data_IF_240710391535
#
_entry.id   IF_240710391535
#
_cell.length_a   1.000
_cell.length_b   1.000
_cell.length_c   1.000
_cell.angle_alpha   90.00
_cell.angle_beta   90.00
_cell.angle_gamma   90.00
#
_symmetry.space_group_name_H-M   'P 1'
#
loop_
_entity.id
_entity.type
_entity.pdbx_description
1 polymer ?
#
# COMPACT_ATOMS: atom_id res chain seq x y z
N UNK A 1 -8.04 24.77 -5.04
CA UNK A 1 -6.67 25.05 -4.97
C UNK A 1 -6.41 24.72 -6.60
N UNK A 2 -5.41 25.52 -7.57
CA UNK A 2 -4.63 24.75 -8.81
C UNK A 2 -3.21 23.81 -8.16
N UNK A 3 -3.26 22.56 -8.85
CA UNK A 3 -2.63 21.78 -8.35
C UNK A 3 -2.01 21.22 -9.47
N UNK A 4 -0.28 21.53 -9.28
CA UNK A 4 0.52 20.21 -10.52
C UNK A 4 0.74 18.83 -9.91
N UNK A 5 0.01 17.96 -10.19
CA UNK A 5 -0.04 16.64 -9.85
C UNK A 5 1.27 15.75 -10.94
N UNK A 6 2.70 15.39 -10.15
CA UNK A 6 3.85 15.13 -10.50
C UNK A 6 3.49 13.13 -10.56
N UNK A 7 2.77 12.52 -11.82
CA UNK A 7 2.27 11.14 -11.90
C UNK A 7 3.59 10.29 -12.28
N UNK A 8 3.78 9.38 -11.21
CA UNK A 8 4.33 8.37 -11.27
C UNK A 8 4.05 7.29 -11.43
N UNK A 9 4.26 5.92 -11.99
CA UNK A 9 3.56 4.56 -11.88
C UNK A 9 3.39 4.08 -10.75
N UNK A 10 2.11 4.20 -10.36
CA UNK A 10 1.95 3.85 -9.21
C UNK A 10 0.02 3.74 -9.34
N UNK A 11 -0.59 3.08 -8.67
CA UNK A 11 -2.17 2.13 -8.86
C UNK A 11 -2.90 3.47 -8.21
N UNK A 12 -2.33 4.63 -7.19
CA UNK A 12 -3.42 4.97 -6.36
C UNK A 12 -4.25 6.68 -6.95
N UNK A 13 -3.17 6.53 -7.84
CA UNK A 13 -3.63 8.41 -8.61
C UNK A 13 -4.98 8.35 -8.87
N UNK A 14 -5.87 7.29 -9.95
CA UNK A 14 -6.83 7.96 -9.90
C UNK A 14 -8.05 8.07 -9.06
N UNK A 15 -7.93 7.82 -7.73
CA UNK A 15 -9.24 7.12 -6.42
C UNK A 15 -8.39 9.08 -6.51
N UNK A 16 -7.06 9.49 -5.88
CA UNK A 16 -6.60 10.74 -5.79
C UNK A 16 -7.12 12.21 -6.36
N UNK A 17 -6.89 11.41 -7.91
CA UNK A 17 -7.06 12.59 -9.14
C UNK A 17 -8.75 12.92 -8.91
N UNK A 18 -9.70 12.29 -8.48
CA UNK A 18 -11.21 12.09 -8.57
C UNK A 18 -11.39 13.22 -7.95
N UNK A 19 -10.93 12.00 -6.18
CA UNK A 19 -11.36 12.74 -4.95
C UNK A 19 -11.04 14.24 -5.22
N UNK A 20 -9.61 14.71 -5.56
CA UNK A 20 -9.44 16.29 -5.42
C UNK A 20 -10.16 17.06 -6.68
N UNK A 21 -10.30 16.38 -7.61
CA UNK A 21 -11.98 17.19 -8.72
C UNK A 21 -13.04 17.19 -7.52
N UNK A 22 -13.48 16.56 -7.32
CA UNK A 22 -14.57 16.17 -6.65
C UNK A 22 -15.03 17.23 -5.75
N UNK A 23 -13.92 17.19 -4.77
CA UNK A 23 -13.51 18.39 -3.58
C UNK A 23 -13.33 19.82 -4.06
N UNK A 24 -13.45 20.09 -5.32
CA UNK A 24 -13.48 21.50 -6.13
C UNK A 24 -12.18 21.95 -6.38
N UNK A 25 -10.81 21.06 -6.08
CA UNK A 25 -9.57 21.46 -6.73
C UNK A 25 -9.35 21.13 -8.74
N UNK A 26 -8.79 22.32 -8.82
CA UNK A 26 -7.92 22.25 -9.94
C UNK A 26 -6.33 21.53 -10.42
N UNK A 27 -7.03 20.33 -11.17
CA UNK A 27 -5.76 19.23 -11.69
C UNK A 27 -5.07 18.70 -12.52
N UNK A 28 -4.27 19.84 -12.75
CA UNK A 28 -2.91 19.00 -14.21
C UNK A 28 -2.19 18.30 -13.94
N UNK A 29 -1.61 17.16 -14.53
CA UNK A 29 -1.22 16.10 -14.56
C UNK A 29 0.24 16.38 -15.53
N UNK A 30 1.19 16.44 -14.74
CA UNK A 30 2.66 16.22 -15.30
C UNK A 30 3.24 14.44 -15.15
N UNK A 31 2.70 13.68 -16.05
CA UNK A 31 3.16 12.38 -16.32
C UNK A 31 4.73 12.50 -16.19
N UNK A 32 5.48 11.30 -15.79
CA UNK A 32 6.54 10.69 -16.07
C UNK A 32 6.79 9.20 -14.99
N UNK A 33 5.78 8.87 -15.67
CA UNK A 33 5.91 7.03 -15.15
C UNK A 33 6.46 6.15 -16.11
N UNK A 34 7.32 6.69 -17.10
CA UNK A 34 7.93 6.07 -17.90
C UNK A 34 9.65 6.58 -18.49
N UNK A 35 9.92 7.23 -16.65
CA UNK A 35 11.37 7.92 -16.64
C UNK A 35 12.00 6.50 -15.94
N UNK A 36 13.40 6.15 -16.30
CA UNK A 36 14.16 5.00 -16.06
C UNK A 36 15.08 5.35 -14.77
N UNK A 37 14.92 6.51 -13.89
CA UNK A 37 15.92 7.03 -12.85
C UNK A 37 16.76 7.29 -13.07
N UNK A 38 17.46 7.51 -14.27
CA UNK A 38 18.96 7.95 -14.71
C UNK A 38 19.25 9.24 -14.74
N UNK A 39 20.44 10.10 -14.39
CA UNK A 39 20.80 11.31 -13.77
C UNK A 39 20.26 12.35 -15.09
N UNK A 40 20.25 11.53 -16.34
CA UNK A 40 19.97 12.46 -17.78
C UNK A 40 17.92 12.62 -17.46
N UNK A 41 17.66 11.61 -17.50
CA UNK A 41 15.87 11.63 -16.96
C UNK A 41 15.55 12.54 -15.77
N UNK A 42 16.38 12.15 -14.68
CA UNK A 42 16.03 13.41 -13.44
C UNK A 42 16.02 14.93 -14.24
N UNK A 43 17.30 14.89 -14.87
CA UNK A 43 17.49 16.06 -15.14
C UNK A 43 16.13 16.64 -16.20
N UNK A 44 16.45 15.90 -16.75
CA UNK A 44 15.11 16.11 -18.34
C UNK A 44 13.96 16.66 -17.64
N UNK A 45 13.14 15.80 -17.00
CA UNK A 45 12.03 16.19 -16.06
C UNK A 45 12.05 17.49 -14.92
N UNK A 46 13.09 17.45 -14.53
CA UNK A 46 13.08 18.61 -13.33
C UNK A 46 13.27 19.80 -14.75
N UNK A 47 13.91 19.89 -15.77
CA UNK A 47 13.54 20.96 -16.54
C UNK A 47 12.23 21.26 -16.92
N UNK A 48 11.35 20.38 -17.14
CA UNK A 48 9.90 20.52 -17.78
C UNK A 48 8.64 20.80 -16.07
N UNK A 49 9.65 20.46 -15.32
CA UNK A 49 8.99 20.97 -14.23
C UNK A 49 8.55 22.43 -13.73
N UNK A 50 9.92 22.92 -13.82
CA UNK A 50 10.28 24.20 -13.52
C UNK A 50 9.70 25.15 -14.93
N UNK A 51 9.77 24.42 -15.84
CA UNK A 51 9.27 25.30 -17.06
C UNK A 51 7.77 25.88 -16.88
N UNK A 52 7.77 24.26 -16.95
CA UNK A 52 5.82 24.41 -16.49
C UNK A 52 5.42 24.98 -14.80
N UNK A 53 6.49 25.54 -13.80
CA UNK A 53 6.12 25.76 -12.51
C UNK A 53 6.61 27.64 -13.29
N UNK A 54 7.02 27.93 -13.70
CA UNK A 54 7.21 29.53 -14.67
C UNK A 54 6.21 29.76 -15.44
N UNK A 55 5.15 29.17 -15.53
CA UNK A 55 3.27 29.22 -16.56
C UNK A 55 3.11 30.40 -15.26
N UNK A 56 3.50 31.89 -15.54
CA UNK A 56 2.15 32.57 -14.80
C UNK A 56 0.99 33.18 -15.53
N UNK A 57 -0.05 33.77 -14.17
CA UNK A 57 -1.35 34.20 -15.09
C UNK A 57 -1.47 35.39 -14.98
N UNK A 58 -2.65 36.36 -15.31
CA UNK A 58 -2.20 37.47 -14.66
C UNK A 58 -2.23 38.03 -13.38
N UNK A 59 -2.72 37.25 -12.53
CA UNK A 59 -3.07 37.32 -11.15
C UNK A 59 -1.45 36.82 -9.91
N UNK A 60 -1.14 35.89 -10.81
CA UNK A 60 -0.16 34.98 -9.85
C UNK A 60 1.30 34.72 -10.71
N UNK A 61 2.36 34.89 -9.86
CA UNK A 61 3.71 34.38 -10.39
C UNK A 61 3.78 33.24 -10.40
N UNK A 62 3.18 32.39 -10.41
CA UNK A 62 2.88 31.04 -11.27
C UNK A 62 1.18 30.89 -10.73
N UNK A 63 0.98 29.91 -11.72
CA UNK A 63 -0.48 29.22 -12.21
C UNK A 63 -0.76 28.00 -10.99
N UNK A 64 0.14 27.70 -10.24
CA UNK A 64 -0.03 27.06 -9.38
C UNK A 64 0.12 26.77 -7.72
N UNK A 65 -0.92 26.41 -6.51
CA UNK A 65 -0.79 26.81 -5.66
C UNK A 65 -0.21 25.73 -4.48
N UNK A 66 0.35 24.38 -5.17
CA UNK A 66 1.13 23.56 -4.81
C UNK A 66 0.99 22.71 -5.47
N UNK A 67 2.49 21.67 -6.16
CA UNK A 67 2.65 20.67 -6.47
C UNK A 67 2.51 19.37 -5.47
N UNK A 68 1.96 18.53 -6.10
CA UNK A 68 1.87 16.96 -5.26
C UNK A 68 2.05 15.76 -5.88
N UNK A 69 2.54 14.89 -5.45
CA UNK A 69 3.05 13.72 -5.60
C UNK A 69 2.47 12.50 -5.14
N UNK A 70 2.41 11.02 -5.28
CA UNK A 70 2.21 9.96 -4.34
C UNK A 70 4.23 9.91 -4.32
N UNK A 71 4.23 9.47 -2.93
CA UNK A 71 6.00 9.09 -2.76
C UNK A 71 6.23 10.69 -2.77
N UNK A 72 7.03 10.63 -1.66
CA UNK A 72 8.58 12.07 -1.91
C UNK A 72 9.68 12.14 -3.45
N UNK A 73 9.88 12.91 -3.93
CA UNK A 73 10.94 13.01 -4.88
C UNK A 73 11.55 13.35 -4.60
N UNK A 74 13.06 14.00 -4.29
CA UNK A 74 14.20 14.58 -4.14
C UNK A 74 14.63 15.82 -5.22
N UNK A 75 14.20 15.20 -5.78
CA UNK A 75 14.66 16.43 -7.35
C UNK A 75 12.91 17.17 -7.95
N UNK A 76 11.87 16.52 -7.39
CA UNK A 76 10.33 17.43 -7.28
C UNK A 76 11.00 18.18 -5.90
N UNK A 77 11.07 18.16 -4.92
CA UNK A 77 11.43 18.88 -3.45
C UNK A 77 12.28 20.17 -4.13
N UNK A 78 13.84 19.57 -4.65
CA UNK A 78 14.67 20.90 -5.05
C UNK A 78 14.13 21.85 -6.75
N UNK A 79 12.83 21.45 -7.24
CA UNK A 79 12.25 22.57 -8.30
C UNK A 79 11.35 23.35 -7.37
N UNK A 80 10.78 22.53 -6.84
CA UNK A 80 9.67 23.16 -5.65
C UNK A 80 10.17 24.03 -4.93
N UNK A 81 11.85 23.80 -4.22
CA UNK A 81 11.89 24.80 -3.09
C UNK A 81 13.19 26.27 -3.90
N UNK A 82 13.28 25.54 -5.08
CA UNK A 82 14.13 26.83 -5.72
C UNK A 82 12.78 27.70 -6.43
N UNK A 83 11.92 27.44 -6.70
CA UNK A 83 10.32 28.30 -7.19
C UNK A 83 9.51 28.57 -5.92
N UNK A 84 10.28 28.60 -4.66
CA UNK A 84 9.49 28.38 -3.52
C UNK A 84 8.13 28.72 -3.36
N UNK A 85 7.53 26.67 -4.29
CA UNK A 85 6.21 27.08 -4.24
C UNK A 85 6.02 25.18 -3.34
N UNK A 86 5.15 24.82 -2.45
CA UNK A 86 4.70 23.89 -1.53
C UNK A 86 4.78 22.96 -2.54
N UNK A 87 5.55 22.12 -1.83
CA UNK A 87 5.69 20.44 -2.51
C UNK A 87 4.77 19.52 -1.31
N UNK A 88 3.85 19.09 -1.62
CA UNK A 88 2.68 18.26 -1.00
C UNK A 88 3.25 16.82 -1.40
N UNK A 89 3.23 15.88 -0.53
CA UNK A 89 3.91 14.43 -1.17
C UNK A 89 2.67 13.29 0.16
N UNK A 90 2.28 12.30 -0.61
CA UNK A 90 1.56 10.88 -0.11
C UNK A 90 2.23 10.08 -0.08
N UNK A 91 3.21 9.42 0.72
CA UNK A 91 3.78 8.35 0.98
C UNK A 91 2.82 7.14 1.36
N UNK A 92 2.89 6.12 -0.02
CA UNK A 92 2.36 4.59 -0.14
C UNK A 92 3.58 3.63 0.37
N UNK A 93 4.79 4.29 0.49
CA UNK A 93 6.16 3.19 0.75
C UNK A 93 6.46 3.42 1.78
N UNK A 94 6.89 2.22 2.71
CA UNK A 94 7.57 2.78 4.00
C UNK A 94 8.63 2.09 3.96
N UNK A 95 9.83 2.16 4.64
CA UNK A 95 10.21 2.87 4.74
C UNK A 95 10.76 3.61 3.19
N UNK A 96 10.64 5.35 2.62
CA UNK A 96 11.19 5.35 1.59
C UNK A 96 12.31 5.83 1.51
N UNK A 97 13.60 5.37 0.59
CA UNK A 97 14.84 5.12 0.42
C UNK A 97 15.24 6.86 0.07
N UNK A 98 13.98 7.86 -0.91
CA UNK A 98 14.31 8.89 -1.40
C UNK A 98 14.30 10.08 -0.24
N UNK A 99 13.77 9.75 0.88
CA UNK A 99 13.36 10.48 2.24
C UNK A 99 14.98 10.47 2.83
N UNK A 100 15.71 9.26 2.74
CA UNK A 100 17.22 10.02 3.11
C UNK A 100 18.28 11.16 2.47
N UNK A 101 17.70 11.90 1.21
CA UNK A 101 18.10 12.55 0.60
C UNK A 101 18.19 14.59 1.06
N UNK A 102 18.76 15.11 1.27
CA UNK A 102 18.77 16.08 2.20
C UNK A 102 17.39 17.27 1.87
N UNK A 103 17.19 17.28 0.77
CA UNK A 103 15.77 18.35 0.44
C UNK A 103 14.45 17.57 0.97
N UNK A 104 14.78 16.26 2.04
CA UNK A 104 14.13 16.26 3.01
C UNK A 104 13.42 17.38 3.69
N UNK A 105 14.70 17.88 4.25
CA UNK A 105 14.16 18.91 5.17
C UNK A 105 14.00 20.41 4.83
N UNK A 106 14.02 20.80 3.48
CA UNK A 106 13.07 21.87 2.65
C UNK A 106 11.44 22.48 3.18
N UNK A 107 12.04 23.48 4.01
CA UNK A 107 10.36 24.44 4.62
C UNK A 107 9.19 24.48 3.33
N UNK A 108 9.54 24.35 2.23
CA UNK A 108 8.29 24.08 1.14
C UNK A 108 7.63 22.61 0.82
N UNK A 109 8.27 21.71 2.04
CA UNK A 109 7.48 20.65 1.87
C UNK A 109 6.57 20.71 2.71
N UNK A 110 6.08 19.47 2.33
CA UNK A 110 4.69 18.73 3.46
C UNK A 110 4.63 17.44 3.07
N UNK A 111 4.96 16.57 3.78
CA UNK A 111 5.15 15.44 3.53
C UNK A 111 4.24 14.02 4.81
N UNK A 112 3.64 13.45 3.85
CA UNK A 112 2.68 12.90 5.25
C UNK A 112 3.31 11.26 4.66
N UNK A 113 3.68 10.60 5.64
CA UNK A 113 3.76 9.09 5.51
C UNK A 113 2.50 8.46 6.77
N UNK A 114 2.90 7.25 6.23
CA UNK A 114 1.63 6.37 7.14
C UNK A 114 1.90 5.46 7.49
N UNK A 115 3.09 5.36 8.19
CA UNK A 115 4.48 4.45 9.46
C UNK A 115 4.76 5.83 10.33
N UNK A 116 4.13 5.91 11.79
CA UNK A 116 4.35 6.86 12.42
C UNK A 116 5.54 6.95 13.42
N UNK A 117 6.22 5.46 13.03
CA UNK A 117 8.07 6.01 13.15
C UNK A 117 8.60 6.44 12.30
N UNK A 118 8.03 6.81 11.17
CA UNK A 118 8.92 7.38 10.17
C UNK A 118 8.53 8.48 10.24
N UNK A 119 7.71 9.59 10.69
CA UNK A 119 7.46 10.93 11.26
C UNK A 119 8.47 10.78 12.39
N UNK A 120 7.97 10.04 13.70
CA UNK A 120 9.37 10.23 14.81
C UNK A 120 10.40 10.42 14.64
N UNK A 121 10.94 9.85 13.43
CA UNK A 121 12.41 9.68 13.22
C UNK A 121 12.50 10.95 12.50
N UNK A 122 12.10 11.12 11.63
CA UNK A 122 12.30 12.82 11.15
C UNK A 122 12.43 14.03 12.12
N UNK A 123 10.97 14.00 12.83
CA UNK A 123 10.94 15.12 13.97
C UNK A 123 12.07 15.03 14.57
N UNK A 124 12.54 13.51 15.31
CA UNK A 124 13.70 13.99 16.10
C UNK A 124 14.76 14.37 16.02
N UNK A 125 15.27 14.70 14.15
CA UNK A 125 16.21 15.15 13.75
C UNK A 125 16.21 16.23 13.14
N UNK A 126 14.82 16.88 13.80
CA UNK A 126 14.37 18.23 13.45
C UNK A 126 13.94 18.84 12.35
N UNK A 127 13.86 17.92 11.47
CA UNK A 127 12.98 17.84 10.17
C UNK A 127 11.27 18.03 10.41
N UNK A 128 10.48 19.06 10.89
CA UNK A 128 9.07 19.05 11.53
C UNK A 128 7.94 19.27 10.19
N UNK A 129 8.19 18.98 8.63
CA UNK A 129 7.38 18.85 7.47
C UNK A 129 6.91 17.52 7.17
N UNK A 130 7.57 16.63 8.38
CA UNK A 130 7.18 15.19 8.35
C UNK A 130 5.71 15.12 9.18
N UNK A 131 5.19 14.44 8.79
CA UNK A 131 3.61 14.12 9.05
C UNK A 131 3.07 12.37 8.79
N UNK A 132 2.79 12.34 10.16
CA UNK A 132 1.77 11.05 10.29
C UNK A 132 0.32 11.15 9.36
N UNK A 133 0.32 10.26 8.70
CA UNK A 133 -1.45 10.06 8.10
C UNK A 133 -1.79 8.83 7.45
N UNK A 134 -2.10 8.19 8.48
CA UNK A 134 -2.88 6.52 7.71
C UNK A 134 -3.46 6.63 6.38
N UNK A 135 -2.98 5.22 5.77
CA UNK A 135 -3.59 5.32 4.12
C UNK A 135 -5.31 5.08 4.35
N UNK A 136 -5.74 5.32 2.89
CA UNK A 136 -6.98 5.02 2.70
C UNK A 136 -7.33 4.45 1.27
N UNK A 137 -8.58 4.31 1.11
CA UNK A 137 -9.19 3.72 0.26
C UNK A 137 -10.99 4.34 -0.72
N UNK A 138 -11.12 4.51 -1.59
CA UNK A 138 -12.18 4.85 -1.94
C UNK A 138 -13.48 4.13 -2.22
N UNK A 139 -14.33 4.23 -0.78
CA UNK A 139 -15.18 3.83 -0.23
C UNK A 139 -16.27 3.59 -1.23
N UNK A 140 -16.54 4.73 -1.81
CA UNK A 140 -17.97 4.64 -2.91
C UNK A 140 -17.56 4.18 -3.96
N UNK A 141 -16.55 4.27 -4.74
CA UNK A 141 -15.84 3.89 -5.99
C UNK A 141 -15.99 1.98 -5.73
N UNK A 142 -15.49 1.71 -4.57
CA UNK A 142 -15.27 -0.13 -4.12
C UNK A 142 -16.46 -0.45 -4.04
N UNK A 143 -17.69 0.14 -3.18
CA UNK A 143 -18.95 0.00 -3.23
C UNK A 143 -20.23 -0.41 -4.28
N UNK A 144 -19.71 0.46 -5.12
CA UNK A 144 -20.12 0.55 -6.18
C UNK A 144 -19.98 -0.57 -7.45
N UNK A 145 -18.64 -0.79 -7.54
CA UNK A 145 -18.70 -1.65 -7.92
C UNK A 145 -18.75 -3.20 -7.54
N UNK A 146 -18.71 -3.39 -6.61
CA UNK A 146 -19.36 -4.54 -5.95
C UNK A 146 -21.03 -4.59 -5.90
N UNK A 147 -21.67 -3.46 -5.86
CA UNK A 147 -23.25 -3.64 -6.23
C UNK A 147 -23.32 -4.07 -7.44
N UNK A 148 -22.57 -3.10 -8.11
CA UNK A 148 -22.75 -3.41 -10.06
C UNK A 148 -22.56 -5.20 -10.38
N UNK A 149 -21.32 -5.64 -9.63
CA UNK A 149 -21.26 -6.96 -9.90
C UNK A 149 -22.21 -8.19 -9.57
N UNK A 150 -23.06 -7.38 -8.71
CA UNK A 150 -24.24 -8.31 -8.49
C UNK A 150 -25.22 -8.35 -9.63
N UNK A 151 -25.60 -7.07 -9.70
CA UNK A 151 -27.10 -6.90 -10.91
C UNK A 151 -26.20 -7.70 -12.27
N UNK A 152 -25.04 -7.72 -12.60
CA UNK A 152 -24.61 -9.31 -13.38
C UNK A 152 -24.83 -10.00 -13.08
N UNK A 153 -24.60 -10.87 -12.05
CA UNK A 153 -24.78 -12.27 -11.59
C UNK A 153 -26.42 -12.62 -11.58
N UNK A 154 -27.32 -11.66 -11.27
CA UNK A 154 -28.60 -11.87 -11.43
C UNK A 154 -29.47 -11.92 -13.20
N UNK A 155 -28.20 -11.34 -14.15
CA UNK A 155 -28.74 -11.64 -14.98
C UNK A 155 -27.68 -12.98 -15.98
N UNK A 156 -28.25 -13.97 -16.43
CA UNK A 156 -27.79 -15.38 -16.27
C UNK A 156 -26.72 -15.00 -17.49
N UNK A 157 -25.48 -16.21 -17.65
CA UNK A 157 -25.20 -16.74 -18.40
C UNK A 157 -25.10 -16.28 -19.60
N UNK A 158 -24.77 -15.50 -20.46
CA UNK A 158 -24.78 -15.15 -22.32
C UNK A 158 -24.51 -14.33 -23.04
N UNK A 159 -24.05 -13.21 -22.08
CA UNK A 159 -22.75 -11.85 -22.81
C UNK A 159 -21.76 -11.18 -22.45
N UNK A 160 -21.04 -12.57 -21.92
CA UNK A 160 -19.66 -11.68 -22.59
C UNK A 160 -19.48 -11.12 -23.93
N UNK A 161 -19.60 -10.20 -23.88
CA UNK A 161 -19.24 -9.20 -24.57
C UNK A 161 -17.44 -9.45 -25.14
N UNK A 162 -16.93 -10.28 -25.72
CA UNK A 162 -15.48 -10.46 -26.27
C UNK A 162 -15.10 -9.01 -27.24
N UNK A 163 -14.10 -8.06 -26.31
CA UNK A 163 -13.48 -7.09 -26.77
C UNK A 163 -12.56 -7.79 -27.93
N UNK A 164 -13.08 -7.57 -29.31
CA UNK A 164 -11.60 -7.79 -30.00
C UNK A 164 -10.40 -6.87 -29.84
N UNK A 165 -9.73 -7.96 -29.11
CA UNK A 165 -7.94 -7.16 -29.12
C UNK A 165 -7.35 -6.90 -30.16
N UNK A 166 -7.04 -6.09 -31.02
CA UNK A 166 -5.83 -5.62 -31.79
C UNK A 166 -5.01 -5.04 -30.74
N UNK A 167 -3.58 -5.09 -30.81
CA UNK A 167 -2.37 -4.47 -30.44
C UNK A 167 -2.21 -3.31 -29.67
N UNK A 168 -1.95 -3.23 -28.57
CA UNK A 168 -0.72 -2.17 -28.16
C UNK A 168 -1.57 -0.63 -27.67
N UNK A 169 -0.98 -0.14 -26.97
CA UNK A 169 -0.92 1.32 -26.37
C UNK A 169 -2.31 1.89 -25.84
N UNK A 170 -1.65 2.42 -24.77
CA UNK A 170 -2.68 3.53 -24.16
C UNK A 170 -3.51 3.85 -23.44
N UNK A 171 -3.98 4.22 -22.09
CA UNK A 171 -4.90 4.45 -21.18
C UNK A 171 -5.50 5.62 -21.83
N UNK A 172 -6.27 5.22 -22.56
CA UNK A 172 -7.57 6.22 -23.09
C UNK A 172 -8.79 5.88 -22.93
N UNK A 173 -9.94 5.90 -22.04
CA UNK A 173 -11.41 5.85 -22.13
C UNK A 173 -11.57 4.75 -21.18
N UNK A 174 -11.82 5.45 -20.08
CA UNK A 174 -12.74 5.23 -19.62
C UNK A 174 -14.00 6.71 -19.42
N UNK A 175 -14.25 6.54 -20.03
CA UNK A 175 -15.39 7.55 -20.30
C UNK A 175 -17.13 7.31 -19.15
N UNK A 176 -16.71 7.28 -18.19
CA UNK A 176 -18.50 7.22 -17.31
C UNK A 176 -19.11 8.04 -17.38
N UNK A 177 -20.21 7.40 -18.81
CA UNK A 177 -21.36 8.36 -19.04
C UNK A 177 -22.10 8.47 -17.51
N UNK A 178 -22.18 10.48 -17.08
CA UNK A 178 -23.07 10.63 -16.51
C UNK A 178 -23.95 10.16 -16.46
N UNK A 179 -25.09 9.19 -15.43
CA UNK A 179 -26.36 9.06 -15.75
C UNK A 179 -27.02 10.12 -14.31
N UNK A 180 -27.53 10.92 -14.59
CA UNK A 180 -28.49 11.80 -13.76
C UNK A 180 -28.60 11.06 -12.41
N UNK A 181 -27.67 11.43 -11.26
CA UNK A 181 -28.16 10.57 -9.79
C UNK A 181 -29.14 12.18 -9.35
N UNK A 182 -30.47 12.16 -9.16
CA UNK A 182 -31.23 13.02 -8.88
C UNK A 182 -31.04 12.78 -7.12
N UNK A 183 -30.72 13.73 -6.62
CA UNK A 183 -30.94 13.80 -5.31
C UNK A 183 -32.35 13.15 -4.87
N UNK A 184 -32.44 12.56 -3.71
CA UNK A 184 -33.24 12.50 -2.87
C UNK A 184 -32.68 12.05 -1.42
N UNK A 185 -32.79 12.83 -0.54
CA UNK A 185 -33.32 12.86 0.70
C UNK A 185 -34.17 12.28 1.77
N UNK A 186 -33.45 11.85 2.90
CA UNK A 186 -34.28 11.72 4.33
C UNK A 186 -34.26 9.93 4.12
N UNK A 187 -32.68 9.82 4.65
CA UNK A 187 -32.50 8.18 5.44
C UNK A 187 -32.82 8.26 6.96
N UNK A 188 -34.52 8.09 7.00
CA UNK A 188 -34.51 7.20 8.67
C UNK A 188 -34.55 5.89 8.54
N UNK A 189 -33.27 5.82 9.89
CA UNK A 189 -33.05 4.25 10.28
C UNK A 189 -34.09 3.43 10.07
N UNK A 190 -34.18 2.76 9.74
CA UNK A 190 -35.09 1.06 10.22
C UNK A 190 -33.68 -0.51 9.82
N UNK A 191 -33.90 -0.68 10.82
CA UNK A 191 -33.25 -1.77 10.71
C UNK A 191 -33.45 -2.98 10.06
N UNK A 192 -32.56 -3.51 8.92
CA UNK A 192 -33.08 -4.94 8.40
C UNK A 192 -32.97 -5.04 6.93
N UNK A 193 -31.97 -4.29 5.77
CA UNK A 193 -31.93 -4.48 4.50
C UNK A 193 -30.88 -4.98 4.10
N UNK A 194 -29.37 -5.31 5.27
CA UNK A 194 -28.23 -5.44 4.55
C UNK A 194 -28.11 -7.22 4.44
N UNK A 195 -28.92 -8.03 4.73
CA UNK A 195 -28.75 -9.32 4.16
C UNK A 195 -28.95 -9.84 3.12
N UNK A 196 -28.61 -9.00 2.25
CA UNK A 196 -28.19 -9.65 0.87
C UNK A 196 -27.31 -10.67 1.31
N UNK A 197 -27.30 -11.89 0.97
CA UNK A 197 -26.65 -13.25 1.29
C UNK A 197 -25.46 -12.88 0.51
N UNK A 198 -24.24 -12.37 0.72
CA UNK A 198 -22.85 -12.71 -0.06
C UNK A 198 -22.62 -13.90 -0.35
N UNK A 199 -22.52 -14.05 -1.36
CA UNK A 199 -22.09 -15.39 -1.76
C UNK A 199 -20.27 -15.62 -1.33
N UNK A 200 -20.10 -16.33 -0.87
CA UNK A 200 -18.77 -16.70 -0.45
C UNK A 200 -18.23 -17.18 -2.05
N UNK A 201 -16.92 -16.98 -2.59
CA UNK A 201 -15.81 -17.49 -3.49
C UNK A 201 -15.11 -18.24 -2.87
N UNK A 202 -14.34 -17.85 -1.92
CA UNK A 202 -13.52 -17.91 -1.35
C UNK A 202 -13.55 -18.16 0.47
N UNK A 203 -12.89 -19.55 0.59
CA UNK A 203 -12.78 -19.75 2.80
C UNK A 203 -12.04 -18.52 3.10
N UNK A 204 -10.57 -18.63 2.41
CA UNK A 204 -9.47 -18.01 2.76
C UNK A 204 -8.84 -17.09 1.79
N UNK A 205 -8.44 -15.79 1.36
CA UNK A 205 -7.65 -15.38 0.37
C UNK A 205 -6.47 -14.58 1.27
N UNK A 206 -5.45 -14.52 0.04
CA UNK A 206 -4.38 -13.57 0.33
C UNK A 206 -4.25 -12.93 -0.83
N UNK A 207 -4.34 -11.71 -0.94
CA UNK A 207 -3.82 -10.69 -2.34
C UNK A 207 -2.69 -9.83 -1.89
N UNK A 208 -1.80 -10.76 -2.51
CA UNK A 208 -0.38 -10.14 -2.49
C UNK A 208 0.90 -10.62 -3.54
N UNK A 209 1.85 -10.00 -3.33
CA UNK A 209 3.30 -10.52 -3.65
C UNK A 209 3.82 -11.96 -2.40
N UNK A 210 4.82 -12.38 -2.71
CA UNK A 210 5.64 -12.96 -1.91
C UNK A 210 6.96 -12.96 -1.48
N UNK A 211 7.25 -11.75 -1.81
CA UNK A 211 9.03 -11.10 -2.03
C UNK A 211 9.71 -12.47 -2.27
N UNK A 212 9.48 -13.06 -3.46
CA UNK A 212 10.04 -14.09 -4.14
C UNK A 212 11.49 -14.08 -4.51
N UNK A 213 11.24 -12.45 -5.32
CA UNK A 213 12.67 -12.08 -5.63
C UNK A 213 13.29 -10.98 -4.65
N UNK A 214 14.22 -11.50 -3.63
CA UNK A 214 14.50 -10.22 -2.75
C UNK A 214 16.06 -10.22 -2.76
N UNK A 215 16.54 -9.47 -2.36
CA UNK A 215 18.10 -9.09 -2.46
C UNK A 215 18.96 -9.80 -1.84
N UNK A 216 18.27 -10.80 -0.55
CA UNK A 216 19.24 -11.41 -0.07
C UNK A 216 19.42 -12.99 -0.85
N UNK A 217 18.69 -13.24 -1.22
CA UNK A 217 18.64 -14.63 -1.97
C UNK A 217 19.65 -14.29 -3.57
N UNK A 218 19.54 -12.93 -4.10
CA UNK A 218 20.70 -12.92 -5.06
C UNK A 218 21.85 -12.64 -4.45
N UNK A 219 22.24 -12.13 -3.31
CA UNK A 219 23.71 -12.13 -2.85
C UNK A 219 24.30 -13.53 -1.52
N UNK A 220 23.02 -14.24 -1.39
CA UNK A 220 23.50 -15.22 0.03
C UNK A 220 24.98 -16.08 -0.66
N UNK A 221 24.99 -16.61 -1.63
CA UNK A 221 25.99 -17.11 -2.68
C UNK A 221 27.20 -16.15 -2.53
N UNK A 222 27.65 -14.96 -2.70
CA UNK A 222 28.78 -14.12 -1.93
C UNK A 222 29.21 -13.84 -0.72
N UNK A 223 28.32 -14.30 0.11
CA UNK A 223 28.75 -14.03 1.56
C UNK A 223 29.51 -15.27 2.62
N UNK A 224 30.35 -14.44 3.38
CA UNK A 224 30.86 -16.06 3.80
C UNK A 224 29.72 -16.80 4.83
N UNK A 225 30.11 -18.04 4.88
CA UNK A 225 28.92 -18.76 5.82
C UNK A 225 28.41 -18.11 7.35
N UNK A 226 29.70 -17.58 7.57
CA UNK A 226 29.14 -16.75 9.01
C UNK A 226 28.18 -15.77 8.70
N UNK A 227 27.98 -15.06 8.07
CA UNK A 227 27.36 -13.76 7.64
C UNK A 227 26.44 -14.24 7.30
N UNK A 228 25.72 -15.18 6.30
CA UNK A 228 24.46 -16.15 5.98
C UNK A 228 23.76 -16.67 7.34
N UNK A 229 24.79 -17.41 7.63
CA UNK A 229 24.04 -18.03 9.34
C UNK A 229 23.46 -16.62 10.33
N UNK A 230 24.11 -15.83 10.30
CA UNK A 230 24.20 -14.56 11.25
C UNK A 230 22.99 -14.29 10.91
N UNK A 231 22.77 -13.98 9.37
CA UNK A 231 21.23 -13.52 8.44
C UNK A 231 20.18 -14.21 8.38
N UNK A 232 20.55 -15.63 8.85
CA UNK A 232 19.20 -16.24 8.42
C UNK A 232 18.77 -16.67 10.18
N UNK A 233 19.81 -16.15 11.13
CA UNK A 233 19.18 -16.17 12.36
C UNK A 233 18.03 -14.94 13.20
N UNK A 234 19.01 -13.88 12.16
CA UNK A 234 18.64 -12.99 12.45
C UNK A 234 16.93 -12.63 11.85
N UNK A 235 16.69 -12.71 10.27
CA UNK A 235 15.68 -13.37 10.17
C UNK A 235 14.73 -14.38 10.80
N UNK A 236 15.06 -15.18 11.14
CA UNK A 236 14.23 -16.03 12.39
C UNK A 236 14.17 -15.44 12.99
N UNK A 237 14.51 -14.16 14.43
CA UNK A 237 14.23 -14.03 15.63
C UNK A 237 13.49 -12.69 14.70
N UNK A 238 13.51 -12.05 13.91
CA UNK A 238 12.39 -11.24 13.52
C UNK A 238 11.19 -11.56 13.14
N UNK A 239 11.06 -13.42 12.77
CA UNK A 239 9.62 -14.01 12.26
C UNK A 239 8.88 -14.28 13.60
N UNK A 240 9.72 -14.46 14.78
CA UNK A 240 8.82 -14.41 16.51
C UNK A 240 8.50 -13.08 17.00
N UNK A 241 8.30 -12.36 16.27
CA UNK A 241 7.89 -10.79 16.79
C UNK A 241 7.18 -9.95 15.33
N UNK A 242 5.83 -10.09 16.30
CA UNK A 242 4.63 -9.47 15.53
C UNK A 242 4.77 -7.51 15.95
N UNK A 243 5.21 -7.52 14.70
CA UNK A 243 5.21 -5.90 14.15
C UNK A 243 6.81 -5.21 14.86
N UNK A 244 7.11 -3.87 14.47
CA UNK A 244 8.41 -3.67 14.77
C UNK A 244 9.23 -4.28 13.50
N UNK A 245 10.74 -3.52 13.60
CA UNK A 245 11.85 -4.38 13.04
C UNK A 245 12.83 -3.98 13.89
N UNK A 246 13.39 -5.33 13.79
CA UNK A 246 14.30 -6.19 15.38
C UNK A 246 15.71 -6.07 14.33
N UNK A 247 15.33 -5.90 12.85
CA UNK A 247 16.59 -6.56 11.93
C UNK A 247 17.55 -5.13 12.02
N UNK A 248 17.04 -4.02 12.59
CA UNK A 248 17.56 -2.93 12.32
C UNK A 248 18.74 -2.82 13.73
N UNK A 249 18.54 -3.31 14.74
CA UNK A 249 18.95 -3.30 16.26
C UNK A 249 20.32 -4.57 15.88
N UNK A 250 19.81 -5.88 15.02
CA UNK A 250 20.36 -7.20 15.10
C UNK A 250 21.55 -6.52 14.13
N UNK A 251 21.64 -5.33 12.94
CA UNK A 251 22.72 -5.48 12.56
C UNK A 251 23.62 -4.45 13.32
N UNK A 252 24.34 -4.88 13.90
CA UNK A 252 25.59 -4.53 14.30
C UNK A 252 26.70 -3.55 13.63
N UNK A 253 27.42 -2.94 14.32
CA UNK A 253 28.52 -2.36 13.28
C UNK A 253 29.28 -3.09 12.88
N UNK A 254 29.61 -4.34 13.59
CA UNK A 254 31.04 -5.28 13.05
C UNK A 254 29.96 -5.76 12.17
N UNK A 255 28.94 -6.43 12.06
CA UNK A 255 27.88 -6.86 11.10
C UNK A 255 28.36 -6.15 9.93
N UNK A 256 27.91 -4.67 10.17
CA UNK A 256 27.99 -3.98 9.25
C UNK A 256 29.56 -3.86 7.95
N UNK A 257 30.27 -3.77 9.18
CA UNK A 257 31.27 -3.58 8.66
C UNK A 257 32.62 -4.79 7.99
N UNK A 258 31.60 -5.95 8.26
CA UNK A 258 31.74 -7.29 7.39
C UNK A 258 31.07 -7.33 6.30
N UNK A 259 30.00 -6.87 5.73
CA UNK A 259 28.79 -6.46 4.47
C UNK A 259 29.59 -6.06 3.53
N UNK A 260 30.72 -4.62 4.41
CA UNK A 260 31.03 -3.89 3.56
C UNK A 260 32.14 -4.46 2.24
N UNK A 261 32.83 -5.04 2.78
CA UNK A 261 33.55 -5.91 2.02
C UNK A 261 32.94 -6.75 0.93
N UNK A 262 31.72 -7.02 0.72
CA UNK A 262 30.90 -7.55 -0.20
C UNK A 262 29.71 -7.34 -0.82
N UNK A 263 29.61 -5.97 -0.87
CA UNK A 263 28.87 -5.05 -1.42
C UNK A 263 29.39 -3.79 -2.09
N UNK A 264 28.75 -4.04 -3.35
CA UNK A 264 29.50 -3.37 -4.58
C UNK A 264 28.50 -1.96 -4.40
N UNK A 265 28.13 -1.51 -3.19
CA UNK A 265 27.61 -0.18 -3.41
C UNK A 265 28.24 0.93 -3.64
N UNK A 266 27.96 1.03 -4.81
CA UNK A 266 28.78 1.88 -5.92
C UNK A 266 29.81 3.34 -4.93
N UNK A 267 30.49 3.23 -4.77
CA UNK A 267 31.39 4.37 -4.53
C UNK A 267 30.93 5.48 -4.73
N UNK A 268 29.58 6.22 -3.84
CA UNK A 268 29.14 7.94 -3.69
C UNK A 268 28.32 8.05 -2.53
N UNK A 269 29.51 8.31 -1.76
CA UNK A 269 28.85 8.96 -0.41
C UNK A 269 27.61 8.20 0.69
N UNK A 270 27.76 7.11 0.75
CA UNK A 270 26.41 6.30 1.68
C UNK A 270 27.52 5.84 2.68
N UNK A 271 27.30 6.58 4.17
CA UNK A 271 27.41 6.30 5.58
C UNK A 271 27.57 4.65 6.02
N UNK A 272 28.02 4.07 6.71
CA UNK A 272 27.32 3.34 7.72
C UNK A 272 26.00 2.73 8.29
N UNK A 273 25.21 4.20 8.45
CA UNK A 273 23.87 4.54 9.02
C UNK A 273 23.17 4.16 7.31
N UNK A 274 23.40 4.59 5.84
CA UNK A 274 22.69 4.40 4.98
C UNK A 274 22.57 2.51 4.40
N UNK A 275 24.44 1.97 4.70
CA UNK A 275 23.56 0.75 4.25
C UNK A 275 23.64 -0.25 5.60
N UNK A 276 23.57 0.10 6.95
CA UNK A 276 22.35 -0.48 7.87
C UNK A 276 21.33 -0.72 7.77
N UNK A 277 20.64 0.70 7.07
CA UNK A 277 19.19 1.20 6.64
C UNK A 277 18.58 0.41 5.73
N UNK A 278 19.59 0.77 4.46
CA UNK A 278 19.20 -0.23 3.28
C UNK A 278 18.96 -2.33 3.51
N UNK A 279 20.57 -3.06 4.22
CA UNK A 279 20.22 -3.39 4.79
C UNK A 279 19.12 -4.38 5.90
N UNK A 280 18.71 -3.82 6.57
CA UNK A 280 17.17 -4.01 7.30
C UNK A 280 16.30 -3.69 6.67
N UNK A 281 16.06 -2.64 5.61
CA UNK A 281 14.31 -2.24 5.67
C UNK A 281 13.87 -2.82 3.68
N UNK A 282 15.74 -3.37 3.50
CA UNK A 282 14.73 -3.82 1.76
C UNK A 282 16.02 -5.12 1.43
N UNK A 283 16.46 -5.53 2.35
CA UNK A 283 17.47 -6.71 2.17
C UNK A 283 16.88 -7.62 3.19
N UNK A 284 17.18 -7.44 4.38
CA UNK A 284 16.75 -8.35 5.21
C UNK A 284 14.67 -8.56 5.75
N UNK A 285 14.32 -7.44 5.52
CA UNK A 285 12.69 -7.03 5.77
C UNK A 285 12.10 -8.23 4.58
N UNK A 286 12.71 -7.73 3.53
CA UNK A 286 11.69 -8.14 2.16
C UNK A 286 12.29 -9.97 2.49
N UNK A 287 12.95 -10.60 2.42
CA UNK A 287 13.55 -11.82 3.42
C UNK A 287 12.50 -12.35 4.22
N UNK A 288 12.54 -11.95 5.25
CA UNK A 288 11.96 -11.92 6.44
C UNK A 288 10.43 -12.30 6.08
N UNK A 289 9.82 -11.53 5.18
CA UNK A 289 8.60 -11.16 4.22
C UNK A 289 8.31 -12.42 4.14
N UNK A 290 9.37 -12.92 2.65
CA UNK A 290 9.09 -14.05 2.18
C UNK A 290 9.19 -15.38 3.04
N UNK A 291 9.52 -15.11 4.08
CA UNK A 291 10.22 -16.58 4.70
C UNK A 291 8.05 -16.72 5.62
N UNK A 292 7.96 -15.75 5.65
CA UNK A 292 7.23 -15.26 7.14
C UNK A 292 5.56 -15.69 5.97
N UNK A 293 5.30 -15.01 4.82
CA UNK A 293 4.05 -15.45 3.70
C UNK A 293 4.10 -16.84 3.17
N UNK A 294 5.32 -17.24 2.52
CA UNK A 294 5.43 -18.42 2.41
C UNK A 294 4.95 -19.99 3.61
N UNK A 295 5.63 -19.71 4.67
CA UNK A 295 5.41 -20.73 5.91
C UNK A 295 4.04 -20.42 6.68
N UNK A 296 3.68 -19.11 6.66
CA UNK A 296 1.85 -19.17 6.94
C UNK A 296 1.46 -19.65 6.04
N UNK A 297 1.47 -19.47 4.53
CA UNK A 297 0.15 -19.86 3.70
C UNK A 297 0.52 -21.59 3.35
N UNK A 298 1.50 -22.03 3.85
CA UNK A 298 2.11 -23.45 3.53
C UNK A 298 0.96 -24.43 4.90
N UNK A 299 1.22 -23.47 6.10
CA UNK A 299 0.56 -24.01 7.52
C UNK A 299 -1.03 -24.03 7.51
N UNK A 300 -1.55 -22.65 6.57
CA UNK A 300 -2.61 -22.21 6.24
C UNK A 300 -3.21 -23.35 5.32
N UNK A 301 -2.93 -24.14 4.18
CA UNK A 301 -2.89 -24.81 3.13
C UNK A 301 -2.73 -26.83 3.58
N UNK A 302 -2.07 -26.37 4.86
CA UNK A 302 -1.84 -28.01 5.44
C UNK A 302 -2.84 -28.15 5.99
N UNK A 303 -3.53 -26.56 7.05
CA UNK A 303 -4.80 -27.78 7.85
C UNK A 303 -6.19 -27.07 7.19
N UNK A 304 -6.43 -26.41 6.04
CA UNK A 304 -7.32 -25.94 5.24
C UNK A 304 -7.28 -26.50 3.69
N UNK A 305 -6.88 -27.71 3.22
CA UNK A 305 -6.68 -28.36 2.17
C UNK A 305 -7.75 -27.60 0.78
N UNK A 306 -7.72 -27.30 -0.05
CA UNK A 306 -8.09 -26.89 -1.48
C UNK A 306 -8.98 -25.73 -0.75
N UNK A 307 -8.81 -25.14 0.14
CA UNK A 307 -9.43 -23.87 0.73
C UNK A 307 -9.01 -22.44 1.00
N UNK A 308 -7.46 -22.60 0.58
CA UNK A 308 -6.80 -21.39 0.43
C UNK A 308 -6.81 -20.85 -0.75
N UNK A 309 -6.84 -19.15 -0.41
CA UNK A 309 -6.94 -18.66 -2.27
C UNK A 309 -5.46 -17.48 -2.07
N UNK A 310 -4.71 -18.04 -2.89
CA UNK A 310 -3.37 -17.09 -3.22
C UNK A 310 -3.59 -16.07 -4.55
N UNK A 311 -3.52 -14.67 -4.71
CA UNK A 311 -3.66 -13.97 -6.17
C UNK A 311 -2.15 -13.37 -6.03
N UNK A 312 -1.13 -13.73 -6.76
CA UNK A 312 -0.13 -13.37 -6.90
C UNK A 312 0.75 -13.19 -8.12
N UNK A 313 1.37 -12.38 -8.54
CA UNK A 313 2.42 -12.82 -9.23
C UNK A 313 3.72 -13.24 -9.36
N UNK A 314 4.01 -13.29 -7.75
CA UNK A 314 5.12 -14.35 -7.55
C UNK A 314 5.15 -15.95 -7.97
N UNK A 315 6.48 -15.93 -8.20
CA UNK A 315 6.82 -17.96 -8.05
C UNK A 315 6.20 -18.36 -6.81
N UNK A 316 5.63 -19.60 -7.08
CA UNK A 316 4.75 -20.32 -6.06
C UNK A 316 5.08 -21.34 -5.88
N UNK A 317 6.42 -21.83 -6.23
CA UNK A 317 7.04 -23.49 -6.29
C UNK A 317 7.14 -23.55 -5.49
N UNK A 318 7.47 -23.34 -4.25
CA UNK A 318 7.78 -23.51 -2.58
C UNK A 318 6.41 -23.44 -1.95
N UNK A 319 5.22 -23.54 -2.51
CA UNK A 319 4.01 -23.46 -1.57
C UNK A 319 3.65 -25.33 -1.98
N UNK A 320 2.57 -25.24 -0.85
CA UNK A 320 2.10 -26.39 -0.61
C UNK A 320 0.55 -26.66 -1.52
N UNK A 321 1.06 -28.13 -2.39
CA UNK A 321 0.10 -28.59 -3.64
C UNK A 321 -1.41 -28.28 -3.25
N UNK A 322 -1.98 -28.32 -2.32
CA UNK A 322 -3.86 -27.81 -1.76
C UNK A 322 -3.97 -26.66 -1.60
N UNK A 323 -2.63 -25.44 -1.57
CA UNK A 323 -3.02 -24.53 -2.01
C UNK A 323 -3.65 -24.29 -3.39
N UNK A 324 -4.78 -23.11 -3.27
CA UNK A 324 -4.72 -22.64 -5.03
C UNK A 324 -4.41 -21.41 -5.26
N UNK A 325 -3.91 -21.50 -6.33
CA UNK A 325 -3.13 -20.40 -6.63
C UNK A 325 -4.00 -19.79 -8.53
N UNK A 326 -3.94 -18.44 -7.95
CA UNK A 326 -4.89 -17.57 -8.97
C UNK A 326 -3.57 -16.67 -9.52
N UNK A 327 -4.43 -16.76 -10.62
CA UNK A 327 -2.91 -15.30 -11.36
C UNK A 327 -3.67 -13.62 -10.51
N UNK A 328 -2.64 -12.95 -10.61
CA UNK A 328 -2.87 -11.60 -9.93
C UNK A 328 -3.96 -10.75 -10.52
N UNK A 329 -4.61 -10.31 -9.70
CA UNK A 329 -6.09 -9.07 -10.27
C UNK A 329 -5.67 -7.86 -9.67
N UNK A 330 -6.30 -7.37 -10.74
CA UNK A 330 -6.37 -5.83 -11.33
C UNK A 330 -6.66 -5.09 -9.93
N UNK A 331 -6.29 -3.94 -9.45
CA UNK A 331 -6.52 -3.41 -7.71
C UNK A 331 -7.33 -3.00 -7.93
N UNK A 332 -7.87 -1.94 -8.94
CA UNK A 332 -8.95 -1.00 -9.16
C UNK A 332 -10.37 -2.16 -9.19
N UNK A 333 -10.49 -2.91 -10.23
CA UNK A 333 -11.44 -3.99 -10.95
C UNK A 333 -11.77 -5.19 -10.45
N UNK A 334 -10.89 -5.77 -10.04
CA UNK A 334 -10.97 -7.15 -9.21
C UNK A 334 -10.52 -7.34 -7.76
N UNK A 335 -9.59 -6.91 -7.46
CA UNK A 335 -9.43 -6.91 -5.92
C UNK A 335 -10.27 -6.91 -4.80
N UNK A 336 -10.85 -5.93 -4.57
CA UNK A 336 -12.26 -5.68 -4.54
C UNK A 336 -13.38 -6.54 -4.26
N UNK A 337 -13.25 -6.94 -5.57
CA UNK A 337 -14.45 -8.12 -5.89
C UNK A 337 -14.06 -9.26 -4.70
N UNK A 338 -12.78 -9.80 -5.38
CA UNK A 338 -11.78 -10.81 -3.96
C UNK A 338 -11.92 -10.58 -2.73
N UNK A 339 -11.79 -9.44 -2.08
CA UNK A 339 -12.05 -8.78 -0.82
C UNK A 339 -13.42 -9.11 0.02
N UNK A 340 -14.22 -9.05 -1.12
CA UNK A 340 -15.79 -9.10 -0.50
C UNK A 340 -16.27 -10.40 -0.68
N UNK A 341 -15.61 -10.69 -1.67
CA UNK A 341 -16.20 -12.26 -1.51
C UNK A 341 -14.78 -13.86 -0.84
N UNK A 342 -14.52 -12.90 -0.27
CA UNK A 342 -13.56 -13.85 0.84
C UNK A 342 -14.49 -13.88 2.35
N UNK A 343 -14.70 -15.26 2.60
CA UNK A 343 -15.17 -15.28 4.05
C UNK A 343 -14.18 -14.46 5.08
N UNK A 344 -12.45 -15.30 4.99
CA UNK A 344 -11.40 -14.10 5.52
C UNK A 344 -10.77 -13.65 4.97
N UNK A 345 -10.39 -12.86 5.02
CA UNK A 345 -9.09 -11.97 4.30
C UNK A 345 -7.88 -12.42 5.18
N UNK A 346 -6.77 -12.26 4.86
CA UNK A 346 -5.48 -12.25 5.35
C UNK A 346 -4.92 -11.19 5.08
N UNK A 347 -3.87 -10.68 6.37
CA UNK A 347 -3.00 -9.65 6.15
C UNK A 347 -1.36 -10.17 6.60
N UNK A 348 -0.76 -9.93 5.85
CA UNK A 348 0.86 -10.56 6.70
C UNK A 348 1.86 -9.52 6.05
N UNK A 349 2.20 -8.33 6.93
CA UNK A 349 2.68 -7.13 6.60
C UNK A 349 4.09 -7.64 6.53
N UNK A 350 5.09 -6.68 5.81
CA UNK A 350 6.38 -6.51 5.78
C UNK A 350 7.01 -6.34 7.09
N UNK A 351 8.30 -6.19 7.48
CA UNK A 351 8.85 -5.83 8.74
C UNK A 351 9.55 -4.53 8.50
N UNK A 352 10.06 -3.84 7.61
CA UNK A 352 9.78 -2.92 7.13
C UNK A 352 8.78 -1.80 7.35
N UNK A 353 8.03 -2.01 7.21
CA UNK A 353 6.45 -1.08 7.55
C UNK A 353 6.82 -1.33 9.15
N UNK A 354 7.30 -0.80 10.53
CA UNK A 354 7.73 -0.93 11.52
C UNK A 354 6.32 -0.78 12.10
N UNK A 355 5.37 0.09 12.40
CA UNK A 355 4.55 0.72 12.72
C UNK A 355 2.85 1.14 11.96
N UNK A 356 3.18 1.25 10.85
CA UNK A 356 2.26 1.63 9.72
C UNK A 356 1.17 0.90 9.40
N UNK A 357 0.18 0.79 8.87
CA UNK A 357 -0.59 -0.35 8.59
C UNK A 357 -0.85 -0.67 7.09
N UNK A 358 -0.44 -1.13 6.42
CA UNK A 358 -0.33 -1.48 4.81
C UNK A 358 -2.12 -1.07 4.42
N UNK A 359 -1.79 -0.36 2.91
CA UNK A 359 -2.51 -0.03 2.69
C UNK A 359 -3.73 -1.59 1.89
N UNK A 360 -3.33 -2.54 1.95
CA UNK A 360 -4.47 -3.44 2.11
C UNK A 360 -5.39 -3.62 3.05
N UNK A 361 -5.10 -3.24 4.43
CA UNK A 361 -5.78 -3.53 5.20
C UNK A 361 -7.20 -2.14 5.18
N UNK A 362 -7.10 -1.26 4.43
CA UNK A 362 -8.04 -0.33 3.84
C UNK A 362 -8.62 -1.06 2.79
N UNK A 363 -8.21 -1.18 2.22
CA UNK A 363 -8.87 -1.98 0.62
C UNK A 363 -9.63 -3.22 0.98
N UNK A 364 -9.71 -4.00 2.05
CA UNK A 364 -10.42 -5.20 2.70
C UNK A 364 -11.42 -4.85 3.22
N UNK A 365 -11.12 -3.33 4.48
CA UNK A 365 -12.59 -3.61 4.90
C UNK A 365 -13.75 -2.09 4.10
N UNK A 366 -13.07 -1.45 3.50
CA UNK A 366 -13.57 -0.75 2.36
C UNK A 366 -14.36 -1.37 1.41
N UNK A 367 -14.04 -2.96 1.04
CA UNK A 367 -14.78 -3.44 0.22
C UNK A 367 -16.15 -4.26 0.75
N UNK A 368 -15.62 -4.01 2.43
CA UNK A 368 -16.51 -4.91 3.30
C UNK A 368 -16.11 -6.45 3.71
N UNK A 369 -15.10 -6.70 3.47
CA UNK A 369 -14.50 -8.09 3.64
C UNK A 369 -14.08 -8.47 5.08
N UNK A 370 -14.47 -9.28 5.86
CA UNK A 370 -13.83 -9.77 7.00
C UNK A 370 -11.83 -10.04 7.04
N UNK A 371 -11.19 -9.06 8.00
CA UNK A 371 -10.18 -9.43 7.95
C UNK A 371 -9.36 -9.72 9.16
N UNK A 372 -8.49 -10.57 8.64
CA UNK A 372 -7.64 -11.28 9.84
C UNK A 372 -6.04 -10.37 9.62
N UNK A 373 -5.59 -9.75 10.41
CA UNK A 373 -3.89 -9.06 10.09
C UNK A 373 -2.96 -9.47 11.41
N UNK A 374 -1.41 -9.14 11.04
CA UNK A 374 -0.42 -8.82 12.46
C UNK A 374 -0.95 -7.71 13.04
N UNK A 375 -0.27 -7.91 13.87
CA UNK A 375 -0.34 -6.65 14.87
C UNK A 375 0.77 -5.58 14.29
N UNK A 376 0.51 -3.82 14.10
CA UNK A 376 0.88 -3.23 14.04
C UNK A 376 0.53 -1.44 15.13
N UNK A 377 1.29 -1.27 15.95
CA UNK A 377 1.07 -0.68 16.71
C UNK A 377 0.38 0.45 16.13
N UNK A 378 0.11 1.54 15.04
CA UNK A 378 -0.54 2.55 14.58
C UNK A 378 -2.37 1.99 14.45
N UNK A 379 -2.24 0.35 14.41
CA UNK A 379 -3.79 0.05 14.90
C UNK A 379 -4.55 0.25 15.52
N UNK A 380 -3.91 0.87 16.70
CA UNK A 380 -4.91 1.19 17.97
C UNK A 380 -5.29 2.33 17.56
N UNK A 381 -5.05 3.25 16.85
CA UNK A 381 -5.45 4.82 16.78
C UNK A 381 -6.76 4.50 15.39
N UNK A 382 -6.43 3.88 14.52
CA UNK A 382 -7.15 3.43 13.23
C UNK A 382 -8.79 2.60 13.65
N UNK A 383 -8.39 1.72 14.56
CA UNK A 383 -9.09 0.54 14.96
C UNK A 383 -9.34 -0.08 16.11
N UNK A 384 -10.82 -0.57 16.25
CA UNK A 384 -11.10 -1.36 17.46
C UNK A 384 -10.96 -2.95 17.16
N UNK A 385 -9.83 -3.89 17.42
CA UNK A 385 -9.69 -5.07 17.47
C UNK A 385 -10.49 -5.51 17.88
N UNK A 386 -11.08 -6.77 17.20
CA UNK A 386 -12.10 -7.53 17.71
C UNK A 386 -14.00 -6.83 17.12
N UNK A 387 -13.75 -5.47 16.51
CA UNK A 387 -15.08 -4.77 16.00
C UNK A 387 -14.57 -4.18 14.78
N UNK A 388 -13.79 -4.28 14.49
CA UNK A 388 -13.35 -3.43 12.57
C UNK A 388 -12.67 -4.33 12.15
N UNK A 389 -11.85 -5.08 12.83
CA UNK A 389 -11.02 -6.26 12.23
C UNK A 389 -10.30 -7.24 13.32
N UNK A 390 -9.69 -8.47 12.68
CA UNK A 390 -8.93 -9.26 14.05
C UNK A 390 -7.63 -8.82 13.59
N UNK A 391 -6.55 -9.21 15.20
CA UNK A 391 -5.77 -9.66 15.36
C UNK A 391 -5.22 -11.08 15.04
N UNK A 392 -4.10 -11.25 14.64
CA UNK A 392 -3.04 -12.76 15.25
C UNK A 392 -1.61 -11.97 15.55
N UNK A 393 -1.19 -13.05 16.49
CA UNK A 393 -0.14 -13.14 16.81
C UNK A 393 0.52 -14.29 16.44
N UNK A 394 1.73 -14.27 15.88
CA UNK A 394 2.14 -15.85 15.40
C UNK A 394 1.23 -17.05 14.25
N UNK A 395 1.73 -17.59 13.74
CA UNK A 395 0.71 -19.02 12.79
C UNK A 395 -0.24 -19.40 13.72
N UNK A 396 0.52 -19.95 14.94
CA UNK A 396 -0.75 -20.81 15.26
C UNK A 396 -2.21 -20.00 16.08
N UNK A 397 -2.11 -18.93 16.40
CA UNK A 397 -3.08 -17.82 16.81
C UNK A 397 -3.60 -17.61 15.39
N UNK A 398 -3.05 -17.35 14.49
CA UNK A 398 -4.28 -17.48 12.99
C UNK A 398 -5.16 -17.97 12.80
N UNK A 399 -4.29 -19.68 12.91
CA UNK A 399 -5.01 -21.19 12.42
C UNK A 399 -5.83 -20.97 13.42
N UNK A 400 -5.77 -21.09 14.54
CA UNK A 400 -6.87 -20.94 15.64
C UNK A 400 -7.98 -20.04 15.57
N UNK A 401 -8.14 -18.46 15.27
CA UNK A 401 -8.90 -18.05 14.89
C UNK A 401 -9.49 -17.88 13.62
N UNK A 402 -8.62 -18.40 12.74
CA UNK A 402 -8.75 -18.87 11.34
C UNK A 402 -10.53 -20.17 11.32
N UNK A 403 -10.14 -20.93 11.90
CA UNK A 403 -10.99 -22.42 12.42
C UNK A 403 -12.28 -21.63 13.17
N UNK A 404 -12.22 -20.58 14.05
CA UNK A 404 -13.37 -20.03 15.12
C UNK A 404 -14.15 -19.45 13.91
N UNK A 405 -13.59 -18.47 12.98
CA UNK A 405 -13.84 -17.30 12.19
C UNK A 405 -14.72 -18.29 11.17
N UNK A 406 -14.51 -19.26 10.34
CA UNK A 406 -14.88 -20.26 9.56
C UNK A 406 -16.17 -20.38 10.21
N UNK A 407 -16.12 -20.91 11.24
CA UNK A 407 -17.69 -21.36 11.94
C UNK A 407 -18.42 -20.23 12.48
N UNK A 408 -18.14 -19.27 12.79
CA UNK A 408 -18.68 -17.74 12.92
C UNK A 408 -19.24 -16.78 12.01
N UNK A 409 -20.52 -16.90 11.40
CA UNK A 409 -20.75 -15.94 10.24
C UNK A 409 -21.38 -14.76 10.34
N UNK A 410 -22.03 -14.62 11.45
CA UNK A 410 -22.82 -13.70 12.28
C UNK A 410 -21.35 -12.77 12.45
N UNK A 411 -20.58 -13.52 13.23
CA UNK A 411 -19.81 -12.43 14.36
C UNK A 411 -18.53 -12.21 12.72
N UNK A 412 -18.04 -12.81 11.67
CA UNK A 412 -17.60 -12.36 10.96
C UNK A 412 -17.90 -11.32 10.11
N UNK A 413 -19.48 -11.15 9.94
CA UNK A 413 -19.82 -10.40 9.02
C UNK A 413 -20.37 -8.60 9.82
N UNK A 414 -20.87 -9.22 11.34
CA UNK A 414 -20.93 -7.79 11.92
C UNK A 414 -19.45 -6.99 12.29
N UNK A 415 -18.15 -8.00 12.25
CA UNK A 415 -16.59 -7.41 12.30
C UNK A 415 -16.41 -6.84 10.94
N UNK A 416 -17.03 -7.40 9.62
CA UNK A 416 -16.93 -6.95 8.57
C UNK A 416 -17.51 -5.35 8.19
N UNK A 417 -19.11 -5.49 8.81
CA UNK A 417 -19.79 -4.23 8.51
C UNK A 417 -19.07 -2.70 9.41
N UNK A 418 -18.71 -3.10 10.64
CA UNK A 418 -18.18 -2.19 11.48
C UNK A 418 -17.00 -1.61 10.95
N UNK A 419 -16.06 -2.84 10.52
CA UNK A 419 -14.69 -2.28 10.03
C UNK A 419 -15.09 -1.11 8.42
N UNK A 420 -16.23 -1.81 7.63
CA UNK A 420 -16.51 -0.93 6.57
C UNK A 420 -16.82 0.14 6.96
N UNK A 421 -17.60 1.00 7.94
CA UNK A 421 -18.09 1.99 8.75
C UNK A 421 -17.24 2.71 9.12
N UNK A 422 -16.00 2.03 9.44
CA UNK A 422 -14.95 2.73 9.84
C UNK A 422 -14.08 3.49 8.95
N UNK A 423 -13.66 2.64 8.22
CA UNK A 423 -13.30 3.31 6.84
C UNK A 423 -13.55 4.28 6.11
N UNK A 424 -14.90 4.16 5.97
CA UNK A 424 -15.87 5.30 5.34
C UNK A 424 -16.24 6.53 5.76
N UNK A 425 -16.11 6.55 7.45
CA UNK A 425 -16.26 7.59 8.14
C UNK A 425 -14.59 8.58 8.17
N UNK A 426 -13.52 7.56 8.29
CA UNK A 426 -12.35 8.28 9.08
C UNK A 426 -11.07 8.12 8.02
N UNK A 427 -11.04 7.14 6.64
CA UNK A 427 -10.38 6.44 6.20
C UNK A 427 -10.49 6.11 4.44
N UNK A 428 -11.88 6.88 4.09
CA UNK A 428 -12.24 7.36 2.71
C UNK A 428 -10.75 8.52 1.86
N UNK A 429 -10.78 8.24 1.25
CA UNK A 429 -9.89 9.81 -0.11
C UNK A 429 -10.57 10.98 0.68
N UNK A 430 -11.73 11.36 0.41
CA UNK A 430 -12.35 12.40 0.92
C UNK A 430 -11.80 12.94 1.91
N UNK A 431 -11.85 12.31 3.46
CA UNK A 431 -10.87 12.25 4.71
C UNK A 431 -9.62 12.62 4.12
N UNK A 432 -8.67 12.04 3.76
CA UNK A 432 -7.41 12.25 3.59
C UNK A 432 -6.77 13.54 2.47
N UNK A 433 -7.50 13.86 1.97
CA UNK A 433 -7.56 15.02 0.84
C UNK A 433 -7.96 16.25 1.09
N UNK A 434 -8.58 15.92 2.31
CA UNK A 434 -8.86 17.36 3.09
C UNK A 434 -8.29 17.84 4.33
N UNK A 435 -7.57 16.37 4.47
CA UNK A 435 -6.07 16.54 5.53
C UNK A 435 -4.99 17.07 5.29
N UNK A 436 -4.92 16.62 3.90
CA UNK A 436 -3.77 16.92 3.35
C UNK A 436 -3.66 18.65 2.89
N UNK A 437 -4.82 18.82 2.23
CA UNK A 437 -4.87 20.35 1.42
C UNK A 437 -5.31 21.25 2.08
N UNK A 438 -6.35 21.01 3.14
CA UNK A 438 -6.91 21.62 4.04
C UNK A 438 -5.76 22.47 4.97
#
# INVERSE_FOLDING_TARGET
MNILICRWDIFVYPDILDTMKNEGHLCDVLDFSAIKMSDEDIASFSKVLEDKLCEKTSEKETKYDAVFSVNFFSYIAEVCHRQNIRYICYNVDSPLLNMQHPSVNYKTNCIYTFDSSEEKHFNNKGTDTVHYLPLCTNTKRVQALIESSHHISDLTDNYFIKPKMSESTAYENVTIKNTNLKQTENYTVTKSEYTKSYKYKYDISFVGNLYDKNRYDEMEHILPDYLCGYMDAAIEAQLNVSGGNLLKNMLTPEIIDMLLKYTDIKTSTQSHADLKFHFATSVLSHKAAAKMRTMTLNRLAMKYPKNVHLFTTSDTSALFPTLIKHKAVDYLLKAPLVFASSKININMTAPNIETGIPLRVFDILGAGGFLITDWREDLKDCFTIGKDLEVYDGIDDLLEKTDYYLKHEDKRTAIAMHGLKTVQSRHDYSVRIREILG
#
